data_IF_740994801035
#
_entry.id   IF_740994801035
#
_cell.length_a   1.000
_cell.length_b   1.000
_cell.length_c   1.000
_cell.angle_alpha   90.00
_cell.angle_beta   90.00
_cell.angle_gamma   90.00
#
_symmetry.space_group_name_H-M   'P 1'
#
loop_
_entity.id
_entity.type
_entity.pdbx_description
1 polymer ?
#
# COMPACT_ATOMS: atom_id res chain seq x y z
N UNK A 1 -40.34 -17.84 -14.01
CA UNK A 1 -39.15 -18.25 -12.75
C UNK A 1 -37.77 -18.47 -13.88
N UNK A 2 -36.55 -18.65 -13.65
CA UNK A 2 -35.63 -18.50 -13.94
C UNK A 2 -35.04 -20.04 -14.72
N UNK A 3 -35.29 -20.55 -15.87
CA UNK A 3 -35.32 -21.88 -16.46
C UNK A 3 -34.25 -22.99 -15.81
N UNK A 4 -34.65 -24.03 -14.78
CA UNK A 4 -33.84 -24.60 -14.15
C UNK A 4 -32.38 -24.89 -14.61
N UNK A 5 -31.05 -24.93 -14.19
CA UNK A 5 -29.83 -25.50 -14.43
C UNK A 5 -30.42 -27.17 -14.74
N UNK A 6 -30.17 -27.30 -15.72
CA UNK A 6 -30.46 -29.04 -16.55
C UNK A 6 -29.12 -29.98 -16.36
N UNK A 7 -28.89 -30.53 -15.63
CA UNK A 7 -28.02 -31.76 -15.80
C UNK A 7 -28.39 -32.85 -16.94
N UNK A 8 -27.41 -32.87 -17.93
CA UNK A 8 -27.03 -33.90 -19.18
C UNK A 8 -26.84 -34.72 -18.60
N UNK A 9 -26.61 -36.47 -18.78
CA UNK A 9 -25.97 -37.08 -18.19
C UNK A 9 -24.89 -37.30 -19.16
N UNK A 10 -23.56 -37.48 -19.11
CA UNK A 10 -22.63 -38.18 -20.09
C UNK A 10 -22.81 -38.64 -20.86
N UNK A 11 -22.54 -39.07 -22.81
CA UNK A 11 -22.58 -40.49 -23.28
C UNK A 11 -21.61 -41.18 -22.50
N UNK A 12 -20.19 -40.85 -22.68
CA UNK A 12 -19.42 -41.73 -22.07
C UNK A 12 -19.29 -42.58 -20.94
N UNK A 13 -19.97 -41.57 -19.70
CA UNK A 13 -20.79 -42.39 -18.32
C UNK A 13 -21.73 -43.66 -18.92
N UNK A 14 -22.49 -42.93 -19.88
CA UNK A 14 -23.59 -44.05 -20.37
C UNK A 14 -23.06 -45.34 -20.76
N UNK A 15 -22.16 -45.01 -21.60
CA UNK A 15 -21.73 -45.88 -22.31
C UNK A 15 -20.86 -47.19 -21.73
N UNK A 16 -20.11 -46.18 -20.66
CA UNK A 16 -18.63 -47.24 -19.62
C UNK A 16 -18.84 -47.28 -18.43
N UNK A 17 -19.63 -46.19 -18.04
CA UNK A 17 -19.67 -46.16 -16.63
C UNK A 17 -18.57 -45.50 -15.91
N UNK A 18 -18.58 -45.54 -14.51
CA UNK A 18 -17.32 -44.47 -14.12
C UNK A 18 -15.75 -45.18 -14.41
N UNK A 19 -15.68 -46.03 -15.48
CA UNK A 19 -14.67 -46.59 -15.65
C UNK A 19 -14.08 -45.42 -16.41
N UNK A 20 -14.45 -44.71 -17.48
CA UNK A 20 -14.13 -43.29 -17.93
C UNK A 20 -13.02 -42.80 -17.17
N UNK A 21 -11.72 -42.02 -17.76
CA UNK A 21 -11.24 -40.91 -17.57
C UNK A 21 -12.05 -39.46 -17.16
N UNK A 22 -11.20 -39.26 -16.15
CA UNK A 22 -11.93 -38.06 -15.05
C UNK A 22 -13.21 -38.30 -14.46
N UNK A 23 -13.67 -39.65 -15.00
CA UNK A 23 -15.05 -40.28 -14.57
C UNK A 23 -15.98 -39.03 -14.47
N UNK A 24 -16.61 -37.76 -15.13
CA UNK A 24 -17.32 -37.25 -15.33
C UNK A 24 -18.54 -38.18 -15.67
N UNK A 25 -19.63 -37.72 -14.75
CA UNK A 25 -21.07 -38.54 -15.01
C UNK A 25 -22.26 -37.15 -15.81
N UNK A 26 -21.76 -36.28 -15.48
CA UNK A 26 -23.11 -35.21 -16.35
C UNK A 26 -22.22 -34.03 -16.53
N UNK A 27 -22.67 -33.50 -17.62
CA UNK A 27 -22.46 -31.83 -18.06
C UNK A 27 -23.19 -31.01 -17.62
N UNK A 28 -23.16 -29.71 -17.06
CA UNK A 28 -24.13 -28.42 -16.92
C UNK A 28 -24.17 -27.73 -18.07
N UNK A 29 -25.81 -28.03 -18.56
CA UNK A 29 -26.40 -26.89 -19.13
C UNK A 29 -26.70 -25.58 -18.83
N UNK A 30 -25.65 -24.51 -19.63
CA UNK A 30 -25.52 -23.17 -19.16
C UNK A 30 -26.87 -22.63 -19.49
N UNK A 31 -27.59 -22.00 -18.49
CA UNK A 31 -28.59 -20.95 -18.50
C UNK A 31 -28.93 -20.12 -19.85
N UNK A 32 -29.56 -19.62 -20.86
CA UNK A 32 -29.39 -19.17 -22.19
C UNK A 32 -29.32 -17.32 -21.36
N UNK A 33 -28.06 -16.67 -22.08
CA UNK A 33 -28.48 -15.12 -22.01
C UNK A 33 -29.60 -14.67 -21.57
N UNK A 34 -29.77 -13.82 -20.60
CA UNK A 34 -28.82 -12.64 -19.74
C UNK A 34 -28.73 -13.51 -18.56
N UNK A 35 -28.93 -14.87 -18.18
CA UNK A 35 -28.96 -15.86 -17.00
C UNK A 35 -27.22 -16.07 -16.67
N UNK A 36 -26.97 -15.53 -15.44
CA UNK A 36 -25.98 -15.87 -15.25
C UNK A 36 -25.16 -17.28 -14.88
N UNK A 37 -23.92 -17.57 -15.39
CA UNK A 37 -23.76 -19.47 -15.52
C UNK A 37 -23.55 -19.71 -14.30
N UNK A 38 -23.69 -21.22 -14.09
CA UNK A 38 -23.34 -21.79 -13.01
C UNK A 38 -22.18 -21.94 -12.71
N UNK A 39 -21.67 -21.69 -11.04
CA UNK A 39 -21.01 -20.84 -10.98
C UNK A 39 -20.16 -21.66 -9.56
N UNK A 40 -19.33 -22.13 -8.61
CA UNK A 40 -18.55 -22.13 -7.93
C UNK A 40 -17.95 -21.34 -6.97
N UNK A 41 -18.59 -19.90 -6.33
CA UNK A 41 -17.82 -18.75 -6.35
C UNK A 41 -18.29 -18.03 -4.98
N UNK A 42 -17.30 -18.18 -3.69
CA UNK A 42 -17.55 -17.24 -3.00
C UNK A 42 -17.21 -15.64 -3.78
N UNK A 43 -18.06 -14.39 -3.41
CA UNK A 43 -17.98 -13.42 -3.58
C UNK A 43 -16.66 -13.08 -3.36
N UNK A 44 -15.71 -12.13 -4.21
CA UNK A 44 -14.29 -11.35 -4.39
C UNK A 44 -14.45 -10.91 -2.56
N UNK A 45 -15.29 -9.72 -2.39
CA UNK A 45 -15.61 -9.21 -1.06
C UNK A 45 -15.08 -9.58 -0.41
N UNK A 46 -16.44 -11.52 0.13
CA UNK A 46 -15.90 -12.13 0.99
C UNK A 46 -14.89 -12.61 1.41
N UNK A 47 -13.98 -13.00 0.74
CA UNK A 47 -12.46 -13.32 0.84
C UNK A 47 -11.39 -12.24 0.88
N UNK A 48 -12.16 -11.19 1.15
CA UNK A 48 -11.11 -9.97 1.45
C UNK A 48 -9.73 -9.52 0.59
N UNK A 49 -9.89 -10.00 -0.98
CA UNK A 49 -8.89 -9.66 -2.09
C UNK A 49 -8.14 -10.55 -1.52
N UNK A 50 -8.03 -11.57 -0.95
CA UNK A 50 -6.43 -12.24 -0.82
C UNK A 50 -6.44 -13.67 -1.01
N UNK A 51 -7.85 -13.72 -1.23
CA UNK A 51 -7.62 -15.27 -2.40
C UNK A 51 -9.00 -15.30 -3.28
N UNK A 52 -9.11 -15.01 -4.41
CA UNK A 52 -10.17 -15.54 -5.79
C UNK A 52 -10.25 -16.50 -6.22
N UNK A 53 -11.32 -17.73 -5.87
CA UNK A 53 -11.30 -18.64 -6.42
C UNK A 53 -12.29 -19.02 -6.98
N UNK A 54 -13.43 -18.03 -7.74
CA UNK A 54 -14.18 -18.09 -8.77
C UNK A 54 -14.21 -18.97 -9.61
N UNK A 55 -14.74 -19.84 -9.66
CA UNK A 55 -15.05 -21.00 -11.23
C UNK A 55 -16.13 -21.55 -12.05
N UNK A 56 -16.46 -21.33 -13.00
CA UNK A 56 -17.64 -21.74 -13.87
C UNK A 56 -17.24 -23.61 -13.54
N UNK A 57 -18.88 -23.64 -13.36
CA UNK A 57 -18.99 -25.05 -12.91
C UNK A 57 -19.87 -25.64 -14.86
N UNK A 58 -18.97 -26.70 -15.25
CA UNK A 58 -19.43 -27.18 -16.32
C UNK A 58 -19.89 -28.84 -16.34
N UNK A 59 -19.26 -29.48 -15.47
CA UNK A 59 -19.78 -30.87 -15.22
C UNK A 59 -19.40 -31.50 -14.16
N UNK A 60 -20.10 -32.39 -13.37
CA UNK A 60 -20.28 -33.49 -12.69
C UNK A 60 -18.99 -34.84 -12.57
N UNK A 61 -17.68 -34.81 -11.76
CA UNK A 61 -16.91 -35.77 -11.54
C UNK A 61 -17.23 -36.45 -10.19
N UNK A 62 -17.18 -37.86 -10.58
CA UNK A 62 -17.06 -38.84 -9.17
C UNK A 62 -15.89 -38.21 -8.53
N UNK A 63 -14.90 -37.82 -8.55
CA UNK A 63 -13.22 -37.68 -8.07
C UNK A 63 -13.38 -36.75 -7.70
N UNK A 64 -13.60 -35.64 -8.67
CA UNK A 64 -13.46 -34.03 -8.21
C UNK A 64 -14.73 -33.27 -7.57
N UNK A 65 -15.64 -33.63 -7.93
CA UNK A 65 -17.09 -33.29 -7.69
C UNK A 65 -17.32 -32.56 -8.74
N UNK A 66 -17.62 -30.80 -8.64
CA UNK A 66 -17.78 -29.97 -9.06
C UNK A 66 -16.75 -29.34 -10.19
N UNK A 67 -16.78 -30.21 -11.38
CA UNK A 67 -15.91 -29.61 -12.51
C UNK A 67 -15.58 -28.36 -13.34
N UNK A 68 -14.88 -27.41 -13.67
CA UNK A 68 -15.06 -26.34 -14.79
C UNK A 68 -14.12 -26.53 -16.02
N UNK A 69 -14.24 -25.44 -16.87
CA UNK A 69 -13.57 -25.05 -18.38
C UNK A 69 -13.81 -26.26 -19.16
N UNK A 70 -12.75 -26.64 -19.87
CA UNK A 70 -13.08 -27.65 -20.81
C UNK A 70 -13.29 -28.52 -20.98
N UNK A 71 -15.22 -29.19 -20.67
CA UNK A 71 -15.41 -30.24 -20.24
C UNK A 71 -14.38 -31.55 -21.25
N UNK A 72 -14.34 -31.52 -22.16
CA UNK A 72 -13.59 -32.29 -22.86
C UNK A 72 -12.49 -32.64 -22.42
N UNK A 73 -11.50 -31.64 -21.98
CA UNK A 73 -10.27 -31.68 -21.70
C UNK A 73 -10.71 -32.92 -19.91
N UNK A 74 -11.15 -32.02 -18.99
CA UNK A 74 -11.71 -33.23 -17.75
C UNK A 74 -11.59 -34.83 -18.48
N UNK A 75 -12.46 -34.93 -19.52
CA UNK A 75 -13.31 -36.25 -19.87
C UNK A 75 -12.11 -36.96 -20.09
N UNK A 76 -11.11 -36.57 -20.76
CA UNK A 76 -9.75 -37.26 -21.42
C UNK A 76 -8.98 -37.45 -20.32
N UNK A 77 -8.97 -37.31 -18.88
CA UNK A 77 -8.05 -37.45 -17.91
C UNK A 77 -6.69 -36.41 -17.59
N UNK A 78 -7.17 -34.59 -18.20
CA UNK A 78 -6.52 -33.67 -18.49
C UNK A 78 -7.35 -33.05 -17.59
N UNK A 79 -6.13 -31.97 -16.58
CA UNK A 79 -6.01 -30.53 -16.39
C UNK A 79 -5.37 -29.33 -17.05
N UNK A 80 -6.04 -28.76 -17.75
CA UNK A 80 -5.12 -27.69 -17.90
C UNK A 80 -5.53 -26.24 -17.70
N UNK A 81 -4.98 -25.28 -16.32
CA UNK A 81 -5.37 -24.64 -15.94
C UNK A 81 -5.85 -23.47 -16.59
N UNK A 82 -4.96 -23.42 -18.14
CA UNK A 82 -5.16 -22.17 -18.94
C UNK A 82 -6.83 -22.39 -19.41
N UNK A 83 -7.52 -22.96 -19.72
CA UNK A 83 -8.68 -24.03 -20.17
C UNK A 83 -9.65 -24.32 -18.99
N UNK A 84 -9.28 -24.46 -17.61
CA UNK A 84 -10.23 -24.54 -16.86
C UNK A 84 -10.68 -23.66 -16.13
N UNK A 85 -10.07 -22.12 -15.46
CA UNK A 85 -10.12 -21.09 -14.84
C UNK A 85 -10.65 -20.04 -16.21
N UNK A 86 -11.47 -19.41 -16.02
CA UNK A 86 -11.72 -18.08 -16.46
C UNK A 86 -10.78 -17.42 -16.77
N UNK A 87 -10.80 -16.33 -17.76
CA UNK A 87 -9.99 -15.22 -17.94
C UNK A 87 -10.17 -14.15 -18.07
N UNK A 88 -9.41 -12.99 -18.07
CA UNK A 88 -9.73 -11.50 -17.60
C UNK A 88 -10.38 -11.38 -19.14
N UNK A 89 -12.27 -10.79 -18.88
CA UNK A 89 -13.03 -10.32 -20.17
C UNK A 89 -13.42 -11.38 -20.66
N UNK A 90 -13.36 -12.93 -19.52
CA UNK A 90 -14.55 -13.68 -19.95
C UNK A 90 -16.37 -13.40 -19.95
N UNK A 91 -16.43 -14.19 -21.22
CA UNK A 91 -18.28 -13.74 -21.16
C UNK A 91 -18.79 -14.12 -20.26
N UNK A 92 -18.48 -14.80 -19.16
CA UNK A 92 -19.21 -15.65 -18.33
C UNK A 92 -19.07 -14.30 -17.13
N UNK A 93 -18.29 -13.43 -17.23
CA UNK A 93 -18.32 -12.46 -16.11
C UNK A 93 -17.23 -12.53 -15.01
N UNK A 94 -16.88 -14.06 -14.81
CA UNK A 94 -15.81 -14.07 -13.55
C UNK A 94 -14.47 -13.82 -13.62
N UNK A 95 -14.39 -13.51 -12.44
CA UNK A 95 -12.46 -13.09 -12.70
C UNK A 95 -11.44 -14.10 -12.46
N UNK A 96 -10.67 -14.12 -13.31
CA UNK A 96 -9.72 -14.88 -12.67
C UNK A 96 -9.17 -15.43 -11.60
N UNK A 97 -8.71 -16.08 -11.38
CA UNK A 97 -8.95 -16.68 -9.90
C UNK A 97 -7.58 -16.44 -9.65
N UNK A 98 -7.12 -16.14 -7.79
CA UNK A 98 -5.82 -15.13 -7.66
C UNK A 98 -5.53 -15.22 -6.33
N UNK A 99 -4.25 -15.31 -6.06
CA UNK A 99 -3.56 -15.31 -4.95
C UNK A 99 -2.94 -14.40 -4.47
N UNK A 100 -3.26 -13.86 -2.87
CA UNK A 100 -2.35 -12.74 -2.35
C UNK A 100 -2.86 -11.52 -3.20
N UNK A 101 -4.28 -11.30 -3.96
CA UNK A 101 -4.77 -10.12 -4.48
C UNK A 101 -4.23 -9.69 -6.05
N UNK A 102 -2.80 -10.28 -6.81
CA UNK A 102 -2.01 -10.24 -7.75
C UNK A 102 -1.21 -11.65 -8.06
N UNK A 103 -1.25 -12.62 -7.63
CA UNK A 103 -0.77 -13.78 -8.25
C UNK A 103 -1.92 -14.47 -8.98
N UNK A 104 -1.83 -14.51 -9.77
CA UNK A 104 -2.77 -15.17 -11.11
C UNK A 104 -2.36 -16.87 -11.47
N UNK A 105 -3.26 -17.56 -10.39
CA UNK A 105 -3.18 -19.11 -10.26
C UNK A 105 -2.97 -19.50 -11.62
N UNK A 106 -3.40 -19.59 -12.49
CA UNK A 106 -3.57 -19.90 -13.76
C UNK A 106 -2.13 -19.96 -14.40
N UNK A 107 -1.33 -19.06 -13.98
CA UNK A 107 0.45 -18.50 -14.27
C UNK A 107 1.03 -19.45 -13.51
N UNK A 108 0.85 -19.48 -12.71
CA UNK A 108 1.76 -20.77 -11.60
C UNK A 108 1.40 -22.09 -11.16
N UNK A 109 0.16 -22.61 -11.75
CA UNK A 109 0.70 -24.20 -11.83
C UNK A 109 0.74 -24.88 -13.00
N UNK A 110 1.18 -25.70 -12.85
CA UNK A 110 1.34 -26.84 -14.29
C UNK A 110 -0.21 -27.94 -14.33
N UNK A 111 0.42 -27.86 -15.72
CA UNK A 111 -1.00 -28.62 -16.61
C UNK A 111 -0.63 -30.11 -15.76
N UNK A 112 -1.77 -31.15 -15.33
CA UNK A 112 -1.82 -32.23 -15.00
C UNK A 112 -2.90 -33.52 -15.28
N UNK A 113 -2.64 -34.89 -14.60
CA UNK A 113 -3.67 -35.74 -15.04
C UNK A 113 -4.71 -35.51 -13.87
N UNK A 114 -6.00 -35.29 -14.36
CA UNK A 114 -7.27 -35.43 -13.54
C UNK A 114 -7.15 -37.35 -12.42
N UNK A 115 -6.97 -37.42 -11.62
CA UNK A 115 -7.23 -38.50 -10.72
C UNK A 115 -6.61 -38.83 -9.62
N UNK A 116 -5.82 -38.17 -8.85
CA UNK A 116 -5.27 -37.99 -7.75
C UNK A 116 -5.88 -37.47 -6.53
N UNK A 117 -6.99 -36.74 -6.95
CA UNK A 117 -8.14 -36.22 -5.78
C UNK A 117 -7.20 -34.93 -5.21
N UNK A 118 -5.87 -34.00 -5.85
CA UNK A 118 -5.07 -33.34 -5.06
C UNK A 118 -4.77 -32.07 -5.45
N UNK A 119 -4.38 -32.13 -7.05
CA UNK A 119 -3.76 -31.33 -7.84
C UNK A 119 -4.28 -30.55 -8.99
N UNK A 120 -5.78 -31.22 -8.74
CA UNK A 120 -7.00 -30.94 -9.33
C UNK A 120 -7.98 -29.91 -8.43
N UNK A 121 -8.44 -29.30 -8.63
CA UNK A 121 -9.84 -28.67 -7.66
C UNK A 121 -10.59 -29.98 -7.02
N UNK A 122 -10.31 -30.23 -5.84
CA UNK A 122 -11.90 -31.19 -5.78
C UNK A 122 -13.12 -30.17 -5.01
N UNK A 123 -13.86 -30.04 -5.56
CA UNK A 123 -15.08 -29.63 -4.83
C UNK A 123 -16.16 -30.05 -4.91
N UNK A 124 -16.44 -30.75 -3.35
CA UNK A 124 -17.60 -31.14 -2.83
C UNK A 124 -19.04 -30.28 -2.45
N UNK A 125 -19.89 -30.49 -2.81
CA UNK A 125 -20.90 -30.18 -1.97
C UNK A 125 -21.90 -31.43 -0.94
N UNK A 126 -22.07 -31.30 -0.02
CA UNK A 126 -22.74 -32.08 1.49
C UNK A 126 -24.11 -31.04 1.34
N UNK A 127 -24.93 -31.75 1.41
CA UNK A 127 -26.42 -31.53 2.33
C UNK A 127 -26.77 -31.45 3.81
N UNK A 128 -26.56 -30.55 4.80
CA UNK A 128 -26.63 -30.19 5.97
C UNK A 128 -27.99 -30.93 6.58
N UNK A 129 -28.49 -31.28 7.72
CA UNK A 129 -29.42 -31.91 7.66
C UNK A 129 -29.27 -32.38 9.54
N UNK A 130 -30.42 -31.57 9.79
CA UNK A 130 -30.57 -31.56 11.78
C UNK A 130 -30.42 -33.24 12.51
N UNK A 131 -31.18 -33.89 11.44
CA UNK A 131 -31.52 -35.49 11.22
C UNK A 131 -31.96 -36.11 9.78
N UNK A 132 -31.70 -37.68 9.82
CA UNK A 132 -31.85 -37.62 8.56
C UNK A 132 -33.07 -37.50 7.52
N UNK A 133 -34.45 -37.56 8.66
CA UNK A 133 -35.91 -37.64 8.28
C UNK A 133 -36.32 -36.27 8.17
N UNK A 134 -35.76 -35.45 8.18
CA UNK A 134 -36.00 -33.65 8.44
C UNK A 134 -35.10 -33.11 6.91
N UNK A 135 -35.94 -31.99 6.85
CA UNK A 135 -35.50 -31.08 5.45
C UNK A 135 -33.82 -30.61 5.57
N UNK A 136 -33.10 -30.03 4.31
CA UNK A 136 -32.05 -29.61 4.82
C UNK A 136 -32.01 -28.41 5.16
N UNK A 137 -31.29 -27.86 5.88
CA UNK A 137 -31.27 -26.41 6.79
C UNK A 137 -30.05 -26.21 6.26
N UNK A 138 -29.13 -26.42 5.26
CA UNK A 138 -28.32 -26.04 4.91
C UNK A 138 -27.14 -26.87 3.59
N UNK A 139 -26.30 -25.88 3.00
CA UNK A 139 -25.58 -26.73 2.04
C UNK A 139 -24.29 -26.57 2.11
N UNK A 140 -23.18 -26.96 2.04
CA UNK A 140 -21.49 -27.00 2.16
C UNK A 140 -20.97 -27.57 1.40
N UNK A 141 -20.19 -26.37 0.23
CA UNK A 141 -19.51 -26.88 -0.28
C UNK A 141 -17.97 -26.44 0.05
N UNK A 142 -17.09 -27.62 -0.43
CA UNK A 142 -15.81 -27.58 0.20
C UNK A 142 -15.00 -27.65 -1.31
N UNK A 143 -13.76 -26.96 -1.15
CA UNK A 143 -13.06 -26.75 -2.46
C UNK A 143 -11.44 -27.24 -1.61
N UNK A 144 -10.91 -28.23 -1.80
CA UNK A 144 -9.67 -28.46 -1.71
C UNK A 144 -8.61 -28.77 -3.04
N UNK A 145 -7.54 -27.81 -2.84
CA UNK A 145 -6.84 -27.48 -4.03
C UNK A 145 -5.42 -27.62 -3.60
N UNK A 146 -4.31 -28.37 -4.00
CA UNK A 146 -2.87 -28.44 -3.73
C UNK A 146 -2.26 -28.93 -4.82
N UNK A 147 -1.98 -27.93 -6.04
CA UNK A 147 -1.74 -28.00 -7.42
C UNK A 147 -0.20 -28.42 -7.30
N UNK A 148 0.28 -29.11 -8.69
CA UNK A 148 1.73 -28.83 -9.23
C UNK A 148 2.26 -27.34 -9.54
N UNK A 149 2.90 -27.05 -9.49
CA UNK A 149 3.66 -25.58 -9.26
C UNK A 149 4.53 -25.35 -10.69
N UNK A 150 4.54 -24.38 -11.38
CA UNK A 150 5.96 -24.56 -12.62
C UNK A 150 6.60 -23.92 -11.37
N UNK A 151 8.03 -24.18 -11.64
CA UNK A 151 9.34 -23.63 -11.32
C UNK A 151 10.16 -22.55 -12.37
N UNK A 152 10.46 -21.48 -11.56
CA UNK A 152 11.24 -20.36 -12.25
C UNK A 152 11.01 -18.91 -11.59
N UNK A 153 11.12 -17.94 -12.12
CA UNK A 153 11.27 -16.55 -11.99
C UNK A 153 9.66 -15.78 -12.39
N UNK A 154 8.62 -15.63 -11.56
CA UNK A 154 7.05 -15.40 -11.92
C UNK A 154 7.03 -13.64 -11.62
N UNK A 155 6.62 -12.53 -13.01
CA UNK A 155 6.41 -11.34 -12.34
C UNK A 155 7.76 -10.83 -12.02
N UNK A 156 8.92 -11.13 -12.21
CA UNK A 156 9.57 -10.49 -12.01
C UNK A 156 10.39 -10.48 -10.77
N UNK A 157 9.54 -11.14 -9.81
CA UNK A 157 9.89 -10.95 -8.11
C UNK A 157 9.79 -12.32 -7.27
N UNK A 158 8.72 -13.28 -7.86
CA UNK A 158 8.74 -14.63 -7.49
C UNK A 158 8.89 -15.37 -7.50
N UNK A 159 10.40 -16.41 -7.14
CA UNK A 159 10.66 -17.10 -7.25
C UNK A 159 10.29 -18.72 -6.67
N UNK A 160 9.88 -19.23 -7.43
CA UNK A 160 8.93 -20.80 -7.19
C UNK A 160 10.47 -21.82 -7.77
N UNK A 161 10.79 -22.76 -6.57
CA UNK A 161 11.31 -24.10 -6.95
C UNK A 161 10.66 -25.33 -6.97
N UNK A 162 11.41 -26.69 -6.94
CA UNK A 162 10.58 -28.14 -7.37
C UNK A 162 9.98 -28.10 -5.72
N UNK A 163 10.70 -27.36 -4.62
CA UNK A 163 9.86 -27.17 -3.30
C UNK A 163 8.81 -26.62 -3.03
N UNK A 164 8.35 -25.79 -4.10
CA UNK A 164 7.64 -24.59 -3.50
C UNK A 164 6.12 -25.18 -3.67
N UNK A 165 5.32 -25.29 -3.04
CA UNK A 165 4.04 -25.91 -2.85
C UNK A 165 2.64 -25.12 -2.46
N UNK A 166 1.70 -25.05 -3.05
CA UNK A 166 0.55 -24.26 -2.34
C UNK A 166 -0.28 -25.28 -2.17
N UNK A 167 -1.22 -24.63 -0.91
CA UNK A 167 -2.27 -25.61 -0.51
C UNK A 167 -3.54 -24.43 -0.68
N UNK A 168 -4.94 -24.85 -1.06
CA UNK A 168 -5.76 -23.95 -0.89
C UNK A 168 -6.69 -24.60 -0.25
N UNK A 169 -7.87 -24.09 0.92
CA UNK A 169 -8.94 -24.87 1.47
C UNK A 169 -9.88 -23.85 1.52
N UNK A 170 -11.30 -24.27 0.94
CA UNK A 170 -12.51 -23.07 1.20
C UNK A 170 -13.50 -23.87 1.15
N UNK A 171 -13.97 -23.18 2.51
CA UNK A 171 -15.48 -23.85 2.93
C UNK A 171 -16.30 -22.96 2.49
N UNK A 172 -17.88 -23.13 2.07
CA UNK A 172 -19.13 -22.42 1.92
C UNK A 172 -19.98 -22.50 2.05
N UNK A 173 -20.70 -21.95 3.75
CA UNK A 173 -21.86 -22.27 3.80
C UNK A 173 -22.95 -21.70 3.36
N UNK A 174 -23.94 -22.31 2.79
CA UNK A 174 -25.32 -21.40 1.89
C UNK A 174 -26.52 -22.26 2.89
N UNK A 175 -26.78 -21.83 4.04
CA UNK A 175 -27.91 -21.86 4.76
C UNK A 175 -29.24 -21.86 3.36
N UNK A 176 -30.37 -22.80 3.69
CA UNK A 176 -31.50 -22.73 2.96
C UNK A 176 -32.50 -21.90 3.91
N UNK A 177 -32.81 -20.94 5.03
CA UNK A 177 -33.93 -20.42 5.22
C UNK A 177 -34.15 -19.29 4.62
N UNK A 178 -33.80 -18.88 3.42
CA UNK A 178 -33.49 -18.06 2.54
C UNK A 178 -33.66 -16.51 2.61
N UNK A 179 -32.75 -16.05 4.06
CA UNK A 179 -32.67 -14.54 4.48
C UNK A 179 -31.33 -14.81 5.05
N UNK A 180 -30.00 -15.81 5.38
CA UNK A 180 -29.07 -15.45 5.69
C UNK A 180 -28.08 -15.48 4.50
N UNK A 181 -27.37 -15.20 4.51
CA UNK A 181 -25.87 -15.06 3.23
C UNK A 181 -25.10 -16.03 3.47
N UNK A 182 -24.66 -16.55 2.36
CA UNK A 182 -23.79 -17.66 2.48
C UNK A 182 -22.45 -17.28 2.86
N UNK A 183 -21.97 -18.14 3.55
CA UNK A 183 -20.57 -17.57 4.93
C UNK A 183 -19.44 -18.70 4.36
N UNK A 184 -18.50 -17.79 4.16
CA UNK A 184 -17.44 -18.20 3.51
C UNK A 184 -15.79 -18.38 4.38
N UNK A 185 -16.02 -19.53 4.73
CA UNK A 185 -14.61 -19.42 5.20
C UNK A 185 -13.16 -19.91 3.86
N UNK A 186 -12.09 -19.35 3.59
CA UNK A 186 -11.11 -19.50 3.00
C UNK A 186 -9.70 -19.44 3.90
N UNK A 187 -8.69 -20.48 3.68
CA UNK A 187 -7.55 -21.03 3.81
C UNK A 187 -6.54 -20.93 2.76
N UNK A 188 -5.52 -20.93 2.97
CA UNK A 188 -4.04 -21.37 2.13
C UNK A 188 -2.93 -20.66 2.88
N UNK A 189 -2.30 -21.28 1.56
CA UNK A 189 -0.35 -21.66 2.10
C UNK A 189 0.29 -21.85 0.97
N UNK A 190 1.19 -20.31 1.01
CA UNK A 190 2.34 -20.66 -0.35
C UNK A 190 3.37 -21.17 0.72
N UNK A 191 4.40 -22.19 0.37
CA UNK A 191 5.66 -22.81 1.16
C UNK A 191 7.27 -22.83 -0.29
N UNK A 192 8.31 -22.64 0.54
CA UNK A 192 9.10 -22.81 0.32
C UNK A 192 9.64 -21.64 -0.99
N UNK A 193 9.17 -20.42 -0.87
CA UNK A 193 9.17 -19.54 -2.25
C UNK A 193 10.18 -18.55 -1.78
N UNK A 194 10.66 -17.53 -2.66
CA UNK A 194 11.49 -16.35 -2.26
C UNK A 194 10.51 -15.15 -3.06
N UNK A 195 10.92 -14.01 -2.57
CA UNK A 195 10.31 -12.90 -2.85
C UNK A 195 12.01 -12.21 -3.57
N UNK A 196 12.46 -11.86 -4.71
CA UNK A 196 13.08 -11.11 -5.56
C UNK A 196 12.98 -9.80 -5.59
N UNK A 197 13.76 -8.71 -4.71
CA UNK A 197 13.44 -7.12 -5.44
C UNK A 197 14.46 -6.63 -6.20
N UNK A 198 14.38 -5.54 -6.65
CA UNK A 198 15.49 -4.79 -7.23
C UNK A 198 16.54 -6.01 -8.68
N UNK A 199 16.15 -6.62 -8.86
CA UNK A 199 16.91 -7.86 -9.95
C UNK A 199 17.71 -8.47 -8.99
N UNK A 200 17.45 -8.64 -7.56
CA UNK A 200 18.25 -9.57 -6.92
C UNK A 200 19.16 -9.26 -5.75
N UNK A 201 18.89 -7.70 -5.64
CA UNK A 201 19.53 -7.05 -4.89
C UNK A 201 19.10 -7.36 -3.41
N UNK A 202 17.82 -7.32 -3.19
CA UNK A 202 17.11 -7.94 -2.17
C UNK A 202 16.37 -9.27 -2.58
N UNK A 203 17.07 -9.99 -1.47
CA UNK A 203 15.79 -11.36 -1.35
C UNK A 203 15.43 -11.88 -0.39
N UNK A 204 14.26 -12.02 0.14
CA UNK A 204 13.57 -12.91 1.34
C UNK A 204 13.17 -14.34 0.64
N UNK A 205 13.76 -15.45 1.70
CA UNK A 205 13.37 -16.43 1.70
C UNK A 205 11.82 -16.42 2.18
N UNK A 206 11.05 -17.29 1.77
CA UNK A 206 9.82 -17.98 2.96
C UNK A 206 9.80 -18.90 3.10
N UNK A 207 9.38 -19.83 4.18
CA UNK A 207 9.66 -21.13 4.96
C UNK A 207 7.96 -21.27 4.79
N UNK A 208 7.20 -19.87 4.60
CA UNK A 208 5.65 -20.26 4.50
C UNK A 208 5.12 -18.91 4.61
N UNK A 209 3.87 -18.77 3.63
CA UNK A 209 3.12 -17.26 4.11
C UNK A 209 1.64 -18.13 3.61
N UNK A 210 0.96 -17.92 5.12
CA UNK A 210 -0.28 -18.58 5.24
C UNK A 210 -1.59 -17.56 5.06
N UNK A 211 -2.56 -17.68 4.78
CA UNK A 211 -3.95 -16.49 5.28
C UNK A 211 -5.03 -16.98 5.91
N UNK A 212 -5.66 -16.61 6.06
CA UNK A 212 -7.32 -17.21 6.86
C UNK A 212 -8.38 -15.84 6.76
N UNK A 213 -9.36 -15.69 5.78
CA UNK A 213 -10.22 -14.76 5.41
C UNK A 213 -11.49 -15.58 6.31
N UNK A 214 -12.58 -14.87 7.05
CA UNK A 214 -13.63 -15.64 7.81
C UNK A 214 -14.51 -14.34 7.63
N UNK A 215 -15.84 -14.93 7.52
CA UNK A 215 -17.22 -13.94 7.35
C UNK A 215 -17.06 -12.88 8.41
N UNK A 216 -17.06 -11.57 7.77
CA UNK A 216 -16.99 -10.58 8.72
C UNK A 216 -16.14 -10.04 9.57
N UNK A 217 -14.62 -10.63 9.49
CA UNK A 217 -13.48 -10.46 9.91
C UNK A 217 -12.50 -10.09 9.16
N UNK A 218 -11.80 -9.31 9.01
CA UNK A 218 -10.35 -8.82 8.18
C UNK A 218 -9.38 -10.16 8.18
N UNK A 219 -9.42 -10.16 6.81
CA UNK A 219 -7.74 -11.23 6.54
C UNK A 219 -7.13 -11.57 7.72
N UNK A 220 -6.48 -12.58 7.99
CA UNK A 220 -4.98 -12.68 8.89
C UNK A 220 -4.23 -13.07 7.76
N UNK A 221 -3.16 -12.51 7.79
CA UNK A 221 -1.80 -12.97 7.27
C UNK A 221 -0.68 -13.50 8.30
N UNK A 222 -0.21 -14.98 7.67
CA UNK A 222 0.78 -15.32 9.07
C UNK A 222 2.18 -15.76 8.22
N UNK A 223 2.93 -14.54 8.03
CA UNK A 223 4.26 -15.20 7.21
C UNK A 223 5.57 -15.62 8.11
N UNK A 224 5.94 -16.59 8.02
CA UNK A 224 7.63 -17.00 8.13
C UNK A 224 8.62 -16.64 7.21
N UNK A 225 9.37 -15.91 7.73
CA UNK A 225 10.73 -15.78 6.26
C UNK A 225 11.96 -16.65 7.74
N UNK A 226 12.30 -17.50 6.34
CA UNK A 226 13.65 -18.20 6.43
C UNK A 226 14.86 -17.24 6.58
N UNK A 227 15.16 -16.25 5.26
CA UNK A 227 15.82 -15.72 5.14
C UNK A 227 15.63 -14.39 4.60
N UNK A 228 16.48 -12.96 5.08
CA UNK A 228 16.69 -12.25 4.39
C UNK A 228 18.20 -12.34 3.73
N UNK A 229 18.45 -12.13 2.45
CA UNK A 229 19.53 -12.02 1.91
C UNK A 229 19.85 -10.76 1.16
N UNK A 230 21.32 -10.06 0.59
CA UNK A 230 21.55 -9.30 -0.33
C UNK A 230 22.50 -9.60 -0.99
N UNK A 231 22.26 -8.88 -2.39
CA UNK A 231 22.95 -9.74 -3.44
C UNK A 231 24.18 -8.10 -4.47
N UNK A 232 24.78 -8.50 -5.34
CA UNK A 232 25.17 -6.91 -5.68
C UNK A 232 26.02 -6.55 -4.79
N UNK A 233 25.59 -5.02 -5.16
CA UNK A 233 26.65 -4.01 -4.56
C UNK A 233 25.95 -4.40 -2.90
N UNK A 234 25.28 -4.82 -2.43
CA UNK A 234 25.01 -4.93 -0.69
C UNK A 234 25.69 -6.16 -0.17
N UNK A 235 25.75 -7.11 -0.85
CA UNK A 235 26.58 -8.31 -0.39
C UNK A 235 27.42 -8.02 0.78
N UNK A 236 28.12 -7.25 0.55
CA UNK A 236 28.79 -6.60 1.74
C UNK A 236 28.21 -6.94 3.21
N UNK A 237 26.66 -6.24 3.17
CA UNK A 237 25.93 -5.91 4.16
C UNK A 237 25.63 -7.06 5.04
N UNK A 238 25.53 -8.33 4.02
CA UNK A 238 25.50 -9.37 4.75
C UNK A 238 26.48 -10.29 5.37
N UNK A 239 27.99 -9.67 5.11
CA UNK A 239 28.94 -10.17 5.53
C UNK A 239 29.16 -8.92 6.81
N UNK A 240 29.10 -7.78 7.08
CA UNK A 240 28.96 -6.41 7.84
C UNK A 240 27.86 -7.73 9.02
N UNK A 241 26.79 -8.15 8.57
CA UNK A 241 26.01 -8.76 9.49
C UNK A 241 26.64 -9.66 11.04
N UNK A 242 27.90 -9.93 10.00
CA UNK A 242 28.33 -11.21 11.31
C UNK A 242 29.54 -10.12 11.97
N UNK A 243 29.80 -9.40 11.64
CA UNK A 243 30.82 -8.45 12.24
C UNK A 243 29.83 -7.13 13.35
N UNK A 244 28.61 -6.79 13.23
CA UNK A 244 28.27 -6.11 13.74
C UNK A 244 27.48 -6.66 15.12
N UNK A 245 27.86 -6.28 16.67
CA UNK A 245 27.61 -6.86 17.62
C UNK A 245 25.73 -6.36 17.59
N UNK A 246 24.94 -7.84 17.84
CA UNK A 246 23.63 -7.44 18.18
C UNK A 246 23.61 -6.02 19.12
N UNK A 247 23.10 -5.15 18.55
CA UNK A 247 21.38 -4.98 18.55
C UNK A 247 21.15 -3.71 17.42
N UNK A 248 21.60 -3.79 16.40
CA UNK A 248 21.27 -3.19 15.30
C UNK A 248 19.81 -4.24 14.41
N UNK A 249 18.87 -3.71 14.95
CA UNK A 249 17.81 -4.01 14.63
C UNK A 249 18.16 -4.51 12.83
N UNK A 250 18.17 -6.24 13.10
CA UNK A 250 18.23 -6.48 11.31
C UNK A 250 17.17 -5.93 10.30
N UNK A 251 16.97 -6.84 9.63
CA UNK A 251 16.05 -5.99 8.47
C UNK A 251 14.76 -6.43 9.40
N UNK A 252 13.88 -5.30 9.15
CA UNK A 252 12.57 -5.19 9.91
C UNK A 252 11.60 -5.72 8.58
N UNK A 253 10.69 -6.77 8.46
CA UNK A 253 9.82 -7.58 7.89
C UNK A 253 8.26 -7.22 8.52
N UNK A 254 7.29 -7.14 7.65
CA UNK A 254 5.80 -6.72 8.33
C UNK A 254 5.44 -6.99 6.95
N UNK A 255 4.07 -8.45 7.06
CA UNK A 255 2.82 -8.83 6.41
C UNK A 255 1.75 -8.47 6.77
N UNK A 256 0.72 -8.06 5.76
CA UNK A 256 -0.19 -7.64 6.35
C UNK A 256 -1.33 -7.83 5.06
N UNK A 257 -2.50 -7.66 5.38
CA UNK A 257 -3.35 -7.51 4.28
C UNK A 257 -3.48 -6.92 3.08
N UNK A 258 -2.34 -5.67 3.16
CA UNK A 258 -2.29 -4.96 2.14
C UNK A 258 -0.72 -4.72 1.93
N UNK A 259 -0.15 -5.79 2.17
CA UNK A 259 1.15 -5.94 1.34
C UNK A 259 2.67 -6.63 2.44
N UNK A 260 3.46 -6.31 1.43
CA UNK A 260 4.80 -7.07 2.21
C UNK A 260 5.91 -5.54 2.66
N UNK A 261 6.20 -5.70 3.53
CA UNK A 261 7.31 -4.55 3.93
C UNK A 261 8.20 -5.01 4.41
N UNK A 262 9.71 -5.23 3.55
CA UNK A 262 10.78 -5.66 4.35
C UNK A 262 11.92 -4.10 4.34
N UNK A 263 12.81 -4.09 5.13
CA UNK A 263 13.40 -2.71 5.14
C UNK A 263 14.55 -2.86 6.50
N UNK A 264 15.32 -2.37 5.97
CA UNK A 264 16.43 -2.07 7.41
C UNK A 264 16.63 -0.60 7.74
N UNK A 265 17.44 -0.46 9.11
CA UNK A 265 17.47 0.86 9.52
C UNK A 265 18.89 0.64 10.24
N UNK A 266 19.78 1.48 10.17
CA UNK A 266 21.47 1.99 10.81
C UNK A 266 21.04 3.14 10.86
N UNK A 267 21.53 3.01 12.66
CA UNK A 267 21.67 4.50 13.23
C UNK A 267 23.49 4.86 12.68
N UNK A 268 22.88 6.02 12.52
CA UNK A 268 24.73 6.52 12.20
C UNK A 268 25.15 7.25 13.07
N UNK A 269 26.13 6.97 13.35
CA UNK A 269 27.10 8.05 14.91
C UNK A 269 27.11 9.57 14.57
N UNK A 270 27.52 10.25 15.55
CA UNK A 270 27.82 11.35 15.23
C UNK A 270 28.29 11.95 14.39
N UNK A 271 28.31 13.23 13.85
CA UNK A 271 29.44 13.26 12.79
C UNK A 271 29.70 14.65 12.51
N UNK A 272 30.91 15.18 13.51
CA UNK A 272 31.58 16.19 13.70
C UNK A 272 32.17 16.89 12.63
N UNK A 273 32.29 18.05 12.05
CA UNK A 273 32.54 18.45 10.98
C UNK A 273 32.70 20.36 11.33
N UNK A 274 33.75 20.20 11.82
CA UNK A 274 33.86 22.03 12.16
C UNK A 274 33.31 22.42 13.72
N UNK A 275 32.57 23.28 13.02
CA UNK A 275 31.42 24.38 14.20
C UNK A 275 30.46 23.31 13.90
N UNK A 276 30.45 22.55 12.72
CA UNK A 276 28.57 21.97 12.51
C UNK A 276 28.82 20.48 13.37
N UNK A 277 27.80 19.83 13.61
CA UNK A 277 27.70 18.60 14.68
C UNK A 277 25.99 18.03 14.02
N UNK A 278 26.21 17.24 13.48
CA UNK A 278 25.14 16.01 13.16
C UNK A 278 24.59 15.17 14.13
N UNK A 279 23.85 14.59 14.30
CA UNK A 279 23.48 13.38 15.34
C UNK A 279 21.91 13.08 15.11
N UNK A 280 21.60 12.21 15.48
CA UNK A 280 20.58 11.55 15.86
C UNK A 280 20.15 10.98 14.21
N UNK A 281 21.20 10.73 13.68
CA UNK A 281 20.77 10.44 12.15
C UNK A 281 20.59 8.92 12.18
N UNK A 282 19.86 8.59 11.02
CA UNK A 282 19.63 6.97 10.99
C UNK A 282 19.24 6.88 9.04
N UNK A 283 19.82 6.16 8.76
CA UNK A 283 19.44 5.31 7.64
C UNK A 283 18.60 4.66 7.15
N UNK A 284 17.70 4.78 6.62
CA UNK A 284 16.75 3.74 6.75
C UNK A 284 16.61 2.85 4.85
N UNK A 285 16.40 2.25 4.38
CA UNK A 285 15.71 1.32 3.08
C UNK A 285 14.59 0.30 3.11
N UNK A 286 13.94 0.61 2.60
CA UNK A 286 12.53 -0.44 2.76
C UNK A 286 12.27 -0.39 1.05
N UNK A 287 11.71 -1.81 0.84
CA UNK A 287 10.72 -2.34 0.18
C UNK A 287 9.47 -2.60 0.21
N UNK A 288 8.58 -2.06 -0.49
CA UNK A 288 7.43 -2.61 -0.26
C UNK A 288 6.12 -3.29 -1.35
N UNK A 289 6.12 -4.29 -1.30
CA UNK A 289 4.93 -4.86 -2.53
C UNK A 289 3.32 -4.60 -2.22
N UNK A 290 2.71 -3.94 -2.37
CA UNK A 290 1.48 -4.00 -2.36
C UNK A 290 0.62 -5.23 -3.41
N UNK A 291 -0.61 -5.75 -2.31
CA UNK A 291 -1.34 -6.71 -3.11
C UNK A 291 -2.95 -6.21 -3.97
N UNK A 292 -2.44 -5.03 -3.83
CA UNK A 292 -3.46 -4.22 -4.52
C UNK A 292 -3.35 -3.94 -6.28
N UNK A 293 -2.34 -4.61 -6.01
CA UNK A 293 -1.42 -4.41 -8.03
C UNK A 293 -0.94 -3.08 -8.19
N UNK A 294 -0.99 -2.54 -6.98
CA UNK A 294 0.00 -1.27 -7.13
C UNK A 294 1.41 -1.76 -7.40
N UNK A 295 2.29 -0.86 -8.12
CA UNK A 295 3.47 -0.98 -8.21
C UNK A 295 4.73 -1.17 -7.03
N UNK A 296 5.77 -1.92 -6.98
CA UNK A 296 6.54 -2.14 -6.32
C UNK A 296 7.54 -0.48 -5.37
N UNK A 297 7.19 -0.66 -4.27
CA UNK A 297 8.12 0.71 -3.88
C UNK A 297 8.88 0.17 -3.42
N UNK A 298 10.25 1.15 -3.19
CA UNK A 298 11.42 1.37 -2.92
C UNK A 298 11.48 2.59 -2.19
N UNK A 299 11.62 2.58 -1.05
CA UNK A 299 11.74 3.90 -0.08
C UNK A 299 13.19 3.72 0.70
N UNK A 300 14.05 5.06 0.35
CA UNK A 300 15.31 5.35 1.04
C UNK A 300 15.06 6.79 1.82
N UNK A 301 15.66 6.32 3.09
CA UNK A 301 15.42 7.91 3.65
C UNK A 301 16.97 7.70 5.33
N UNK A 302 17.26 9.23 5.05
CA UNK A 302 18.06 9.78 5.69
C UNK A 302 17.39 10.67 6.80
N UNK A 303 16.62 10.18 8.14
CA UNK A 303 15.80 10.05 8.92
C UNK A 303 14.35 10.24 8.35
N UNK A 304 13.93 9.97 9.52
CA UNK A 304 12.20 10.43 8.51
C UNK A 304 12.06 11.85 9.21
N UNK A 305 10.58 12.06 8.75
CA UNK A 305 10.35 13.60 9.13
C UNK A 305 9.59 13.18 10.09
N UNK A 306 8.94 11.77 10.96
CA UNK A 306 8.90 12.03 12.48
C UNK A 306 9.81 12.13 13.33
N UNK A 307 11.16 11.33 12.81
CA UNK A 307 12.10 11.60 13.52
C UNK A 307 13.17 11.82 13.21
N UNK A 308 13.54 13.31 12.57
CA UNK A 308 14.53 13.80 11.88
C UNK A 308 15.81 14.06 12.79
N UNK A 309 16.40 13.78 11.80
CA UNK A 309 18.07 14.36 12.86
C UNK A 309 18.08 15.56 13.35
N UNK A 310 19.14 16.27 14.04
CA UNK A 310 19.39 17.48 14.59
C UNK A 310 21.25 17.50 13.72
N UNK A 311 20.81 18.95 13.26
CA UNK A 311 22.83 19.61 13.21
C UNK A 311 22.48 20.60 14.06
N UNK A 312 23.20 20.88 14.47
CA UNK A 312 23.77 22.13 15.39
C UNK A 312 25.05 22.99 14.66
N UNK A 313 25.55 24.02 14.87
CA UNK A 313 26.26 25.09 14.34
C UNK A 313 26.27 25.89 15.31
N UNK A 314 27.16 25.78 16.17
CA UNK A 314 27.90 26.57 17.78
C UNK A 314 26.37 26.56 18.57
N UNK A 315 25.91 27.72 18.76
CA UNK A 315 24.53 27.63 19.61
C UNK A 315 23.27 27.59 18.94
N UNK A 316 23.22 27.73 17.44
CA UNK A 316 22.20 27.39 16.52
C UNK A 316 21.62 25.68 16.43
N UNK A 317 20.63 25.45 16.63
CA UNK A 317 20.23 23.76 16.36
C UNK A 317 19.14 23.96 15.46
N UNK A 318 18.91 22.88 15.10
CA UNK A 318 18.15 22.62 13.83
C UNK A 318 17.82 21.01 13.69
N UNK A 319 17.18 20.95 12.60
CA UNK A 319 16.24 19.51 12.17
C UNK A 319 16.40 18.98 10.85
N UNK A 320 16.56 17.58 10.24
CA UNK A 320 16.91 17.88 8.89
C UNK A 320 16.24 16.17 8.53
N UNK A 321 15.12 16.17 7.79
CA UNK A 321 15.43 14.51 7.33
C UNK A 321 15.28 14.67 5.45
N UNK A 322 15.79 13.47 4.81
CA UNK A 322 15.80 13.45 3.38
C UNK A 322 14.90 11.99 3.52
N UNK A 323 14.20 11.81 2.09
CA UNK A 323 13.39 11.13 1.77
C UNK A 323 13.41 10.65 0.29
N UNK A 324 12.87 9.66 -0.39
CA UNK A 324 12.94 9.19 -1.64
C UNK A 324 12.11 7.83 -1.95
N UNK A 325 11.47 8.29 -2.82
CA UNK A 325 10.33 7.12 -2.60
C UNK A 325 10.63 6.67 -4.36
N UNK A 326 10.73 5.19 -5.02
CA UNK A 326 10.90 5.04 -6.32
C UNK A 326 10.12 3.68 -6.18
N UNK A 327 9.35 3.80 -8.17
CA UNK A 327 8.19 2.72 -8.06
C UNK A 327 8.43 2.47 -9.54
N UNK A 328 9.02 1.06 -9.66
CA UNK A 328 9.00 0.45 -10.89
C UNK A 328 10.43 0.80 -11.59
N UNK A 329 11.37 1.85 -10.86
CA UNK A 329 12.53 2.72 -10.97
C UNK A 329 12.65 4.22 -11.85
N UNK A 330 11.20 4.90 -11.14
CA UNK A 330 10.96 6.02 -11.34
C UNK A 330 10.47 6.30 -10.09
N UNK A 331 11.36 8.13 -9.81
CA UNK A 331 11.06 8.53 -8.81
C UNK A 331 9.76 8.71 -8.38
N UNK A 332 8.82 8.61 -7.30
CA UNK A 332 7.07 9.18 -7.49
C UNK A 332 7.20 9.95 -5.88
N UNK A 333 8.52 10.11 -5.53
CA UNK A 333 8.38 10.86 -4.38
C UNK A 333 9.78 11.24 -3.59
N UNK A 334 9.95 12.88 -3.71
CA UNK A 334 11.41 13.15 -2.99
C UNK A 334 10.33 14.05 -1.46
N UNK A 335 11.18 14.08 -0.58
CA UNK A 335 10.44 14.73 0.49
C UNK A 335 11.78 15.19 1.23
N UNK A 336 12.39 16.85 1.54
CA UNK A 336 13.10 17.23 1.98
C UNK A 336 13.15 18.51 2.87
N UNK A 337 13.69 18.37 4.17
CA UNK A 337 13.48 19.50 5.11
C UNK A 337 15.06 19.94 5.56
N UNK A 338 15.23 20.88 5.66
CA UNK A 338 16.63 21.37 6.78
C UNK A 338 15.91 22.68 7.17
N UNK A 339 15.78 22.69 8.71
CA UNK A 339 15.72 24.09 9.80
C UNK A 339 16.63 24.45 10.84
N UNK A 340 17.08 25.31 11.05
CA UNK A 340 17.83 26.10 11.73
C UNK A 340 17.43 27.08 12.90
N UNK A 341 17.31 27.32 13.71
CA UNK A 341 17.43 28.02 14.69
C UNK A 341 18.05 28.32 15.82
N UNK A 342 17.76 29.30 17.06
CA UNK A 342 18.34 29.53 18.38
C UNK A 342 16.75 29.74 19.21
N UNK A 343 17.42 29.06 20.17
CA UNK A 343 16.80 29.23 21.52
C UNK A 343 17.23 29.40 22.49
N UNK A 344 16.23 30.63 23.28
CA UNK A 344 17.03 30.97 24.58
C UNK A 344 15.76 30.77 25.88
N UNK A 345 16.05 30.70 27.17
CA UNK A 345 14.85 30.66 28.32
C UNK A 345 15.58 31.37 29.36
N UNK A 346 15.26 31.77 30.01
CA UNK A 346 15.39 32.60 31.83
C UNK A 346 14.23 32.01 32.66
N UNK A 347 14.79 31.90 33.83
CA UNK A 347 13.91 31.92 34.96
C UNK A 347 14.33 32.53 35.74
N UNK A 348 13.94 33.35 36.54
CA UNK A 348 13.82 34.16 37.25
C UNK A 348 12.88 33.82 39.36
N UNK A 349 12.54 32.42 39.00
CA UNK A 349 11.97 32.06 40.35
C UNK A 349 9.80 32.72 40.45
N UNK A 350 9.92 34.15 39.80
CA UNK A 350 9.10 34.58 39.80
C UNK A 350 8.56 35.18 38.51
N UNK A 351 9.53 35.11 37.58
CA UNK A 351 8.73 34.99 35.94
C UNK A 351 10.09 33.97 34.92
N UNK A 352 9.26 33.08 34.34
CA UNK A 352 10.12 32.52 33.34
C UNK A 352 9.75 32.63 31.74
N UNK A 353 10.41 33.36 31.01
CA UNK A 353 10.22 33.11 29.13
C UNK A 353 11.21 32.54 28.95
N UNK A 354 10.56 32.11 27.35
CA UNK A 354 11.68 31.41 26.52
C UNK A 354 11.40 32.16 25.44
N UNK A 355 12.49 32.43 24.35
CA UNK A 355 12.36 32.82 23.05
C UNK A 355 12.57 32.05 21.99
N UNK A 356 12.29 31.26 20.56
CA UNK A 356 13.31 30.37 19.93
C UNK A 356 12.59 31.46 18.62
N UNK A 357 13.51 31.14 17.71
CA UNK A 357 13.76 31.58 16.12
C UNK A 357 13.76 30.38 15.47
N UNK A 358 13.42 29.96 14.32
CA UNK A 358 13.45 28.53 13.45
C UNK A 358 12.98 29.45 11.86
N UNK A 359 14.19 29.02 10.84
CA UNK A 359 14.10 28.82 9.51
C UNK A 359 14.17 27.89 9.14
N UNK A 360 13.81 27.30 7.98
CA UNK A 360 14.05 26.79 7.06
C UNK A 360 13.57 26.55 5.73
N UNK A 361 13.93 25.30 4.85
CA UNK A 361 13.21 25.11 3.54
C UNK A 361 12.92 23.48 3.85
N UNK A 362 12.22 23.77 3.04
CA UNK A 362 11.02 22.26 2.75
C UNK A 362 11.09 21.80 1.14
N UNK A 363 11.29 20.80 0.72
CA UNK A 363 10.98 20.51 -0.76
C UNK A 363 10.59 19.50 -0.83
N UNK A 364 9.21 19.27 -1.39
CA UNK A 364 8.42 18.38 -1.69
C UNK A 364 8.36 17.72 -3.39
N UNK A 365 8.39 16.78 -4.25
CA UNK A 365 8.16 16.16 -5.36
C UNK A 365 7.63 15.11 -5.19
N UNK A 366 6.04 15.38 -5.97
CA UNK A 366 5.60 13.85 -6.24
C UNK A 366 4.49 14.30 -7.56
N UNK A 367 4.10 13.10 -8.02
CA UNK A 367 3.54 13.38 -9.00
C UNK A 367 2.03 13.94 -9.24
N UNK A 368 1.35 14.39 -10.48
CA UNK A 368 0.56 15.53 -10.34
C UNK A 368 -0.38 15.00 -10.45
N UNK A 369 -1.50 15.35 -9.77
CA UNK A 369 -3.17 14.71 -9.50
C UNK A 369 -3.51 14.27 -10.76
N UNK A 370 -3.35 14.87 -11.99
CA UNK A 370 -4.12 15.03 -13.12
C UNK A 370 -3.10 13.84 -14.20
N UNK A 371 -2.26 14.07 -13.98
CA UNK A 371 -0.94 13.31 -14.58
C UNK A 371 0.24 12.34 -13.58
N UNK A 372 -0.55 11.42 -13.70
CA UNK A 372 1.03 10.44 -13.14
C UNK A 372 2.53 10.66 -13.20
N UNK A 373 3.15 10.42 -14.73
CA UNK A 373 3.97 11.16 -15.11
C UNK A 373 4.33 12.47 -15.42
N UNK A 374 4.19 12.88 -14.46
CA UNK A 374 4.35 14.47 -14.67
C UNK A 374 4.95 14.81 -13.18
N UNK A 375 5.90 15.16 -12.81
CA UNK A 375 6.44 15.28 -11.68
C UNK A 375 6.51 16.89 -10.99
N UNK A 376 5.17 17.17 -9.73
CA UNK A 376 5.74 18.75 -9.45
C UNK A 376 6.03 18.92 -8.45
N UNK A 377 7.10 19.30 -8.52
CA UNK A 377 8.07 20.53 -7.19
C UNK A 377 6.83 21.35 -6.48
N UNK A 378 7.44 21.53 -5.36
CA UNK A 378 6.58 22.40 -4.05
C UNK A 378 8.23 22.56 -3.19
N UNK A 379 8.51 23.59 -3.48
CA UNK A 379 9.86 24.80 -2.47
C UNK A 379 9.25 25.69 -1.60
N UNK A 380 9.41 25.31 -0.53
CA UNK A 380 9.01 25.85 0.74
C UNK A 380 9.64 26.76 1.53
N UNK A 381 9.98 27.99 1.77
CA UNK A 381 10.62 28.67 2.80
C UNK A 381 10.13 29.35 3.62
N UNK A 382 10.14 29.15 4.96
CA UNK A 382 9.23 29.65 6.21
C UNK A 382 10.34 29.84 7.70
N UNK A 383 9.99 30.88 8.55
CA UNK A 383 10.14 31.63 9.00
C UNK A 383 9.59 31.40 10.75
N UNK A 384 9.27 31.04 11.53
CA UNK A 384 8.87 31.29 12.70
C UNK A 384 9.63 31.71 14.07
N UNK A 385 9.30 32.61 14.67
CA UNK A 385 9.72 33.22 15.95
C UNK A 385 8.05 33.06 16.77
N UNK A 386 8.77 32.30 18.19
CA UNK A 386 8.00 32.16 19.35
C UNK A 386 8.70 33.14 20.28
N UNK A 387 7.49 33.77 21.09
CA UNK A 387 7.83 34.31 22.86
C UNK A 387 6.80 33.81 23.54
N UNK A 388 7.35 33.64 24.56
CA UNK A 388 6.35 33.09 25.68
C UNK A 388 6.67 34.14 27.52
N UNK A 389 5.82 34.57 27.95
CA UNK A 389 6.20 35.26 29.13
C UNK A 389 5.39 33.88 30.31
N UNK A 390 5.42 33.95 31.28
CA UNK A 390 5.06 33.36 32.36
C UNK A 390 5.33 34.04 33.52
N UNK A 391 4.18 34.28 34.17
CA UNK A 391 4.56 35.38 35.84
C UNK A 391 4.02 34.82 36.75
N UNK A 392 4.67 33.74 37.64
CA UNK A 392 3.94 32.85 39.18
C UNK A 392 2.69 32.56 38.18
N UNK A 393 2.80 31.52 37.24
CA UNK A 393 1.36 31.00 36.85
C UNK A 393 -0.08 31.86 36.31
N UNK A 394 0.33 33.14 36.86
CA UNK A 394 -0.86 33.74 36.97
C UNK A 394 -1.38 34.49 35.79
N UNK A 395 0.04 35.40 35.26
CA UNK A 395 -0.10 36.16 33.83
C UNK A 395 0.56 34.95 32.86
N UNK A 396 -0.03 34.65 31.77
CA UNK A 396 1.16 34.02 30.41
C UNK A 396 0.79 35.14 29.46
N UNK A 397 1.48 35.44 28.71
CA UNK A 397 1.36 35.43 27.11
C UNK A 397 2.30 34.58 26.53
N UNK A 398 2.23 34.67 25.20
CA UNK A 398 2.36 34.01 24.17
C UNK A 398 2.53 34.51 22.77
N UNK A 399 3.68 35.21 22.20
CA UNK A 399 3.27 35.61 20.71
C UNK A 399 3.97 34.80 20.01
N UNK A 400 3.67 34.05 18.56
CA UNK A 400 3.91 33.39 17.23
C UNK A 400 3.39 34.33 16.46
N UNK A 401 4.84 34.31 15.18
CA UNK A 401 4.77 35.00 14.27
C UNK A 401 5.44 33.82 13.36
N UNK A 402 4.56 33.36 12.33
CA UNK A 402 4.98 32.51 11.08
C UNK A 402 4.75 32.92 10.30
N UNK A 403 6.02 32.68 8.88
CA UNK A 403 5.77 33.56 7.61
C UNK A 403 6.36 32.10 6.79
N UNK A 404 5.15 31.95 5.70
CA UNK A 404 5.56 30.95 4.94
C UNK A 404 5.38 31.00 3.28
N UNK A 405 6.50 30.92 2.86
CA UNK A 405 6.89 31.25 0.90
C UNK A 405 6.89 30.43 0.46
N UNK A 406 5.57 29.72 -0.71
CA UNK A 406 5.94 28.20 -1.60
C UNK A 406 5.43 28.56 -2.70
N UNK A 407 6.57 28.00 -3.45
CA UNK A 407 6.57 28.34 -4.65
C UNK A 407 6.11 26.78 -5.11
N UNK A 408 4.67 26.91 -6.27
CA UNK A 408 4.47 25.33 -6.86
C UNK A 408 4.77 25.61 -8.23
N UNK A 409 5.55 24.56 -9.03
CA UNK A 409 5.92 24.53 -10.41
C UNK A 409 5.04 24.80 -11.08
N UNK A 410 3.95 23.76 -11.05
CA UNK A 410 3.03 23.42 -11.93
C UNK A 410 2.35 24.95 -12.28
N UNK A 411 1.67 25.67 -11.10
CA UNK A 411 1.39 27.17 -11.65
C UNK A 411 1.95 27.89 -12.12
N UNK A 412 3.78 27.79 -11.59
CA UNK A 412 4.63 28.68 -11.38
C UNK A 412 4.28 30.00 -10.53
N UNK A 413 3.45 29.89 -9.28
CA UNK A 413 2.93 30.84 -8.30
C UNK A 413 3.78 30.68 -7.02
N UNK A 414 4.06 31.96 -6.27
CA UNK A 414 4.50 31.77 -5.34
C UNK A 414 3.79 32.15 -4.35
N UNK A 415 3.00 31.28 -3.47
CA UNK A 415 1.85 31.52 -2.78
C UNK A 415 2.86 32.00 -1.38
N UNK A 416 2.38 33.31 -1.01
CA UNK A 416 3.33 33.76 1.15
C UNK A 416 2.03 33.76 2.34
N UNK A 417 2.33 33.11 2.60
CA UNK A 417 1.24 33.20 4.09
C UNK A 417 1.79 33.62 5.27
N UNK A 418 1.41 34.46 6.11
CA UNK A 418 2.08 35.62 7.42
C UNK A 418 1.10 35.46 8.56
N UNK A 419 1.11 34.82 9.23
CA UNK A 419 0.59 34.63 10.48
C UNK A 419 0.99 35.09 11.86
N UNK A 420 0.34 36.11 12.73
CA UNK A 420 0.80 36.45 14.07
C UNK A 420 -0.52 36.17 15.37
N UNK A 421 -0.12 35.03 15.96
CA UNK A 421 -0.87 34.66 17.00
C UNK A 421 -0.47 35.36 18.18
N UNK A 422 -1.20 36.44 18.82
CA UNK A 422 -0.92 36.56 20.50
C UNK A 422 -1.98 36.22 21.63
N UNK A 423 -1.68 35.27 22.13
CA UNK A 423 -2.64 34.85 23.46
C UNK A 423 -1.96 35.33 24.34
N UNK A 424 -3.08 35.87 25.35
CA UNK A 424 -2.83 36.30 26.96
C UNK A 424 -3.96 35.85 27.77
N UNK A 425 -2.97 35.05 28.68
CA UNK A 425 -4.06 34.64 30.00
C UNK A 425 -3.76 35.19 30.71
N UNK A 426 -4.21 35.30 31.55
CA UNK A 426 -4.74 36.09 33.47
C UNK A 426 -5.50 34.85 34.29
N UNK A 427 -4.91 34.77 35.07
CA UNK A 427 -5.73 33.47 35.99
C UNK A 427 -6.16 32.47 35.24
N UNK A 428 -7.66 32.56 35.34
CA UNK A 428 -8.27 31.44 34.94
C UNK A 428 -9.04 31.70 33.41
N UNK A 429 -8.59 33.10 33.04
CA UNK A 429 -9.24 33.65 31.59
C UNK A 429 -8.09 34.03 30.53
N UNK A 430 -8.48 33.09 29.37
CA UNK A 430 -7.62 33.54 28.21
C UNK A 430 -8.33 34.26 26.95
N UNK A 431 -7.83 34.69 26.60
CA UNK A 431 -8.01 35.35 25.10
C UNK A 431 -6.70 35.76 23.98
N UNK A 432 -7.36 34.96 23.07
CA UNK A 432 -6.05 35.32 21.62
C UNK A 432 -6.96 35.90 20.43
N UNK A 433 -5.84 36.53 19.94
CA UNK A 433 -5.71 37.10 18.51
C UNK A 433 -4.80 36.62 17.59
N UNK A 434 -5.52 36.48 16.48
CA UNK A 434 -5.22 36.21 15.06
C UNK A 434 -5.12 37.04 14.15
N UNK A 435 -3.76 37.60 13.64
CA UNK A 435 -3.88 38.38 12.55
C UNK A 435 -3.31 36.93 11.11
N UNK A 436 -3.69 37.32 9.69
CA UNK A 436 -3.24 36.22 9.31
C UNK A 436 -3.76 37.27 7.68
N UNK A 437 -2.48 37.19 6.87
CA UNK A 437 -2.56 37.59 5.59
C UNK A 437 -1.43 37.14 4.41
N UNK A 438 -2.22 36.23 3.38
CA UNK A 438 -2.11 35.53 2.65
C UNK A 438 -1.77 36.59 0.86
N UNK A 439 -0.62 36.04 0.24
CA UNK A 439 -0.35 36.81 -1.29
C UNK A 439 0.11 35.72 -1.98
N UNK A 440 -0.53 36.04 -3.49
CA UNK A 440 0.39 34.89 -4.52
C UNK A 440 0.98 36.41 -5.29
N UNK A 441 2.35 35.28 -5.33
CA UNK A 441 2.96 35.86 -6.56
C UNK A 441 3.44 35.10 -8.00
N UNK A 442 3.06 35.71 -9.05
CA UNK A 442 3.64 34.78 -10.44
C UNK A 442 2.15 34.44 -11.18
N UNK A 443 1.16 35.23 -11.14
CA UNK A 443 -0.06 34.62 -12.13
C UNK A 443 0.26 35.98 -13.31
N UNK A 444 0.70 35.23 -14.42
CA UNK A 444 0.77 35.85 -15.88
C UNK A 444 0.34 37.77 -15.97
N UNK A 445 1.12 38.45 -16.39
CA UNK A 445 1.46 39.91 -16.59
C UNK A 445 1.91 40.67 -15.19
N UNK A 446 3.29 41.16 -15.49
CA UNK A 446 3.67 41.88 -14.88
C UNK A 446 2.71 42.95 -14.41
N UNK A 447 1.98 43.44 -13.16
CA UNK A 447 1.52 44.75 -13.18
C UNK A 447 2.38 45.59 -14.15
N UNK A 448 1.44 46.14 -14.66
CA UNK A 448 1.86 47.80 -16.05
C UNK A 448 2.32 48.58 -14.65
N UNK A 449 3.20 49.56 -15.18
CA UNK A 449 3.34 50.90 -14.05
C UNK A 449 1.97 51.19 -13.81
N UNK A 450 1.10 51.34 -14.90
CA UNK A 450 -0.33 51.78 -14.63
C UNK A 450 -1.32 51.20 -13.79
N UNK A 451 -0.51 49.99 -13.47
CA UNK A 451 -1.48 49.19 -12.53
C UNK A 451 -1.22 49.14 -10.96
N UNK A 452 -0.19 49.68 -10.99
CA UNK A 452 0.40 50.42 -9.78
C UNK A 452 -0.11 52.04 -9.25
N UNK A 453 -0.77 52.63 -10.63
CA UNK A 453 -1.05 54.14 -10.33
C UNK A 453 -2.43 54.05 -11.43
N UNK A 454 -3.61 53.54 -11.10
CA UNK A 454 -4.72 53.60 -11.58
C UNK A 454 -5.06 54.77 -11.73
N UNK A 455 -5.17 55.99 -10.79
CA UNK A 455 -5.70 57.16 -10.90
C UNK A 455 -4.37 58.03 -11.18
N UNK A 456 -4.68 58.95 -11.81
CA UNK A 456 -3.26 60.17 -12.16
C UNK A 456 -2.75 60.76 -10.39
N UNK A 457 -3.52 61.12 -9.88
CA UNK A 457 -3.82 61.89 -8.46
C UNK A 457 -2.14 61.24 -7.71
N UNK A 458 -1.67 60.48 -7.50
CA UNK A 458 -1.13 59.70 -6.75
C UNK A 458 0.12 60.14 -7.45
N UNK A 459 0.41 59.93 -8.78
CA UNK A 459 1.31 59.97 -9.47
C UNK A 459 1.86 61.51 -9.83
N UNK A 460 0.69 62.46 -9.88
CA UNK A 460 1.39 63.92 -9.54
C UNK A 460 1.59 64.33 -8.55
N UNK A 461 0.65 63.89 -7.08
CA UNK A 461 1.66 64.08 -6.03
C UNK A 461 3.69 63.45 -5.85
N UNK A 462 3.54 62.21 -6.51
CA UNK A 462 5.45 62.32 -6.18
C UNK A 462 5.99 63.24 -7.44
N UNK A 463 5.81 63.41 -8.32
CA UNK A 463 6.40 64.33 -9.12
C UNK A 463 6.56 66.00 -8.82
N UNK A 464 5.23 65.85 -8.08
CA UNK A 464 5.05 67.33 -7.94
C UNK A 464 6.02 67.73 -6.49
N UNK A 465 6.20 66.45 -5.28
CA UNK A 465 7.19 66.52 -4.53
C UNK A 465 8.69 66.65 -5.06
N UNK A 466 8.94 66.50 -6.39
CA UNK A 466 10.31 66.36 -6.82
C UNK A 466 10.12 67.47 -8.04
N UNK A 467 9.41 68.23 -8.18
CA UNK A 467 9.60 69.48 -8.74
C UNK A 467 10.15 70.41 -7.91
N UNK A 468 9.62 70.81 -6.71
CA UNK A 468 10.30 71.45 -5.43
C UNK A 468 11.60 71.20 -5.54
N UNK A 469 12.35 70.48 -5.95
CA UNK A 469 13.94 70.36 -5.54
C UNK A 469 14.70 70.98 -6.68
N UNK A 470 13.97 71.17 -7.62
CA UNK A 470 14.65 71.82 -8.99
C UNK A 470 14.89 73.44 -8.35
N UNK A 471 14.46 74.04 -8.02
CA UNK A 471 13.93 75.35 -7.88
C UNK A 471 15.00 75.89 -6.43
N UNK A 472 15.69 74.85 -5.63
CA UNK A 472 16.51 75.63 -4.44
C UNK A 472 17.83 75.56 -4.66
#
# INVERSE_FOLDING_TARGET
>A
MPDPVRLVLDQTYVGSGLAAAGQVYAAVQQPPSPLPPVSFAPPVPDTGGVAALSQQVSGLSATAGLVGGALDKVKSGQFDPASYFPKAGDPSGLLPPKLLGFLNLPDLVTSTSTGDGKHVPRIVTEVVRDAVDKPPTAVVTTMDWSPKVKTGTFFGILMMTGDTGIDLHNTTRTPLDGHTPPQVESRGELRAFSLSFVGGILTVDFARLAFTSKPGATPTLDAKVKKVGFGGDLEFLDRLRDYLPTPANGPHFSVDATGIEVGYTLGIPAIPAGALLMQNLTLSSSVTLPFDGRPVRAHFALSSRDHPFTVSVMLLGGRGFFGITVESGDIVELEAQAEFGAAAALNLGVASGSVSITAGIYVKIQPEETDPHTLVARLSGFFRAVGELDVLGIISISVEFYLALTYNSQTKVVHGTALVVVRVRVAFFSKSVSLEVERDFGSGADPAFGDAFPDPLPWQTRCGKFATMEDA
#
